data_IF_794763205012
#
_entry.id   IF_794763205012
#
_cell.length_a   1.000
_cell.length_b   1.000
_cell.length_c   1.000
_cell.angle_alpha   90.00
_cell.angle_beta   90.00
_cell.angle_gamma   90.00
#
_symmetry.space_group_name_H-M   'P 1'
#
loop_
_entity.id
_entity.type
_entity.pdbx_description
1 polymer ?
#
# COMPACT_ATOMS: atom_id res chain seq x y z
N UNK A 1 -5.36 -27.58 -30.05
CA UNK A 1 -5.74 -26.39 -29.59
C UNK A 1 -5.39 -25.14 -31.38
N UNK A 2 -6.14 -24.58 -31.33
CA UNK A 2 -6.47 -24.32 -32.91
C UNK A 2 -5.14 -23.89 -33.88
N UNK A 3 -4.95 -24.07 -34.86
CA UNK A 3 -3.74 -23.87 -35.69
C UNK A 3 -3.67 -22.18 -36.03
N UNK A 4 -3.23 -21.12 -35.55
CA UNK A 4 -3.23 -19.61 -35.80
C UNK A 4 -3.15 -18.58 -34.87
N UNK A 5 -2.67 -19.65 -33.98
CA UNK A 5 -2.35 -17.94 -32.48
C UNK A 5 -0.82 -17.13 -32.97
N UNK A 6 -1.01 -16.60 -33.41
CA UNK A 6 0.12 -15.39 -33.33
C UNK A 6 0.97 -15.52 -31.92
N UNK A 7 2.43 -15.28 -32.09
CA UNK A 7 3.24 -15.62 -30.79
C UNK A 7 2.76 -14.68 -29.22
N UNK A 8 2.13 -13.19 -30.15
CA UNK A 8 1.74 -12.32 -29.19
C UNK A 8 0.42 -13.45 -28.46
N UNK A 9 -0.38 -13.71 -29.05
CA UNK A 9 -1.99 -14.53 -28.22
C UNK A 9 -1.70 -15.21 -27.45
N UNK A 10 -0.08 -16.04 -27.38
CA UNK A 10 -0.29 -17.24 -26.56
C UNK A 10 0.23 -16.61 -25.57
N UNK A 11 0.99 -15.61 -25.46
CA UNK A 11 1.92 -14.64 -24.43
C UNK A 11 0.81 -13.95 -23.57
N UNK A 12 -0.41 -13.71 -24.01
CA UNK A 12 -1.06 -13.16 -23.47
C UNK A 12 -2.37 -13.89 -22.93
N UNK A 13 -2.30 -15.46 -23.04
CA UNK A 13 -3.11 -16.10 -22.69
C UNK A 13 -2.26 -16.58 -21.04
N UNK A 14 -0.70 -17.23 -21.51
CA UNK A 14 0.11 -17.43 -20.17
C UNK A 14 -0.17 -15.82 -19.36
N UNK A 15 0.16 -15.04 -19.72
CA UNK A 15 0.07 -14.03 -18.71
C UNK A 15 -1.04 -13.84 -18.13
N UNK A 16 -2.31 -13.87 -18.54
CA UNK A 16 -4.18 -13.98 -17.77
C UNK A 16 -4.00 -15.23 -16.54
N UNK A 17 -3.20 -16.37 -16.94
CA UNK A 17 -3.04 -17.86 -16.34
C UNK A 17 -2.44 -17.13 -15.26
N UNK A 18 -1.09 -16.67 -15.48
CA UNK A 18 -0.33 -16.64 -14.41
C UNK A 18 -1.25 -15.54 -13.21
N UNK A 19 -1.60 -14.35 -13.93
CA UNK A 19 -2.29 -13.56 -13.02
C UNK A 19 -3.43 -14.24 -12.59
N UNK A 20 -4.00 -14.90 -12.69
CA UNK A 20 -5.30 -15.65 -11.93
C UNK A 20 -4.67 -16.49 -10.72
N UNK A 21 -3.49 -17.12 -11.21
CA UNK A 21 -2.49 -17.97 -10.33
C UNK A 21 -1.92 -17.17 -9.07
N UNK A 22 -1.53 -15.86 -9.66
CA UNK A 22 -1.07 -15.08 -8.73
C UNK A 22 -2.29 -14.48 -7.43
N UNK A 23 -1.42 -14.07 -6.23
CA UNK A 23 -2.28 -14.03 -4.88
C UNK A 23 -3.67 -12.54 -5.42
N UNK A 24 -4.39 -12.54 -5.00
CA UNK A 24 -5.59 -11.53 -5.04
C UNK A 24 -4.96 -10.46 -5.10
N UNK A 25 -5.48 -9.15 -6.41
CA UNK A 25 -5.11 -7.73 -6.07
C UNK A 25 -5.38 -7.22 -4.45
N UNK A 26 -5.91 -7.35 -3.86
CA UNK A 26 -6.35 -7.59 -2.26
C UNK A 26 -5.30 -7.41 -1.53
N UNK A 27 -5.04 -8.93 -1.67
CA UNK A 27 -3.96 -9.55 -0.61
C UNK A 27 -2.05 -8.79 -1.22
N UNK A 28 -2.49 -8.69 -2.09
CA UNK A 28 -0.85 -7.58 -2.69
C UNK A 28 -0.88 -6.25 -2.08
N UNK A 29 -1.88 -5.38 -2.33
CA UNK A 29 -1.99 -4.25 -1.22
C UNK A 29 -1.97 -4.12 0.17
N UNK A 30 -2.14 -5.44 0.81
CA UNK A 30 -1.80 -5.82 2.19
C UNK A 30 -0.59 -5.98 2.32
N UNK A 31 0.19 -6.63 1.61
CA UNK A 31 1.57 -7.11 1.82
C UNK A 31 2.67 -6.38 2.08
N UNK A 32 2.55 -4.97 1.14
CA UNK A 32 3.16 -3.41 0.85
C UNK A 32 2.81 -3.11 1.69
N UNK A 33 1.60 -2.70 3.07
CA UNK A 33 1.20 -1.98 4.02
C UNK A 33 2.62 -2.68 5.58
N UNK A 34 3.80 -2.06 5.51
CA UNK A 34 4.56 -1.73 6.11
C UNK A 34 4.98 -3.23 6.79
N UNK A 35 5.95 -4.07 6.64
CA UNK A 35 6.76 -5.21 7.28
C UNK A 35 7.10 -4.77 8.75
N UNK A 36 6.50 -4.45 9.40
CA UNK A 36 7.42 -4.26 11.21
C UNK A 36 6.60 -3.81 12.24
N UNK A 37 6.82 -3.77 13.68
CA UNK A 37 6.23 -3.38 14.63
C UNK A 37 7.26 -1.65 14.95
N UNK A 38 6.98 -0.68 13.79
CA UNK A 38 8.02 0.53 13.97
C UNK A 38 7.04 1.09 14.30
N UNK A 39 5.57 1.08 14.62
CA UNK A 39 5.03 2.13 15.72
C UNK A 39 4.09 2.80 14.08
N UNK A 40 3.19 3.87 14.62
CA UNK A 40 2.41 4.54 13.53
C UNK A 40 3.86 5.37 12.92
N UNK A 41 3.01 5.31 11.41
CA UNK A 41 3.58 5.80 9.92
C UNK A 41 3.88 7.69 10.36
N UNK A 42 4.63 8.57 9.95
CA UNK A 42 4.45 10.14 9.64
C UNK A 42 2.71 10.06 9.25
N UNK A 43 2.41 9.75 7.97
CA UNK A 43 1.21 10.17 7.62
C UNK A 43 0.20 9.58 8.41
N UNK A 44 -0.06 8.47 9.40
CA UNK A 44 -0.99 7.91 10.26
C UNK A 44 -0.98 9.12 10.97
N UNK A 45 -0.09 9.57 11.73
CA UNK A 45 0.33 10.23 12.87
C UNK A 45 -0.33 11.91 12.45
N UNK A 46 0.32 12.31 11.11
CA UNK A 46 -0.25 13.70 10.79
C UNK A 46 -1.95 13.74 10.34
N UNK A 47 -2.42 12.35 9.88
CA UNK A 47 -3.86 12.11 9.29
C UNK A 47 -4.82 12.49 10.88
N UNK A 48 -4.12 11.91 11.97
CA UNK A 48 -4.41 12.19 13.48
C UNK A 48 -4.25 13.17 13.76
N UNK A 49 -3.26 13.88 13.96
CA UNK A 49 -3.27 15.68 14.20
C UNK A 49 -3.98 16.37 13.32
N UNK A 50 -4.33 15.90 12.48
CA UNK A 50 -4.98 16.27 11.87
C UNK A 50 -6.93 16.37 11.80
N UNK A 51 -7.34 15.34 12.58
CA UNK A 51 -8.42 14.94 12.80
C UNK A 51 -8.68 15.79 14.12
N UNK A 52 -7.67 15.74 14.77
CA UNK A 52 -7.43 16.42 16.66
C UNK A 52 -7.27 17.74 16.65
N UNK A 53 -7.78 18.79 15.05
CA UNK A 53 -7.25 19.75 15.14
C UNK A 53 -5.99 20.36 15.74
N UNK A 54 -4.81 19.47 15.66
CA UNK A 54 -3.56 20.34 16.01
C UNK A 54 -3.02 21.07 15.11
N UNK A 55 -2.55 22.11 16.35
CA UNK A 55 -2.27 23.49 15.17
C UNK A 55 -0.85 23.67 15.19
N UNK A 56 -0.39 24.00 14.04
CA UNK A 56 1.34 23.68 13.58
C UNK A 56 1.50 22.06 13.59
N UNK A 57 0.57 20.94 12.94
CA UNK A 57 0.99 19.85 12.44
C UNK A 57 1.60 19.90 11.30
N UNK A 58 1.64 20.80 10.43
CA UNK A 58 2.66 20.77 9.17
C UNK A 58 4.29 21.07 9.54
N UNK A 59 4.46 21.47 10.56
CA UNK A 59 5.93 21.90 10.69
C UNK A 59 6.45 21.12 11.90
N UNK A 60 5.48 20.15 11.93
CA UNK A 60 5.81 18.98 13.14
C UNK A 60 6.02 17.80 12.45
N UNK A 61 7.68 17.51 13.30
CA UNK A 61 7.91 15.79 12.88
C UNK A 61 7.69 14.75 13.41
N UNK A 62 7.71 13.44 12.87
CA UNK A 62 7.03 12.21 13.55
C UNK A 62 7.22 12.50 15.00
N UNK A 63 8.10 12.57 15.68
CA UNK A 63 8.56 12.54 16.77
C UNK A 63 7.68 13.53 17.77
N UNK A 64 7.21 14.95 17.21
CA UNK A 64 6.59 15.78 17.68
C UNK A 64 5.35 15.55 17.49
N UNK A 65 4.80 14.89 16.51
CA UNK A 65 3.38 14.61 15.94
C UNK A 65 3.01 13.34 17.53
N UNK A 66 4.10 12.89 17.36
CA UNK A 66 3.41 11.47 18.35
C UNK A 66 3.31 11.82 20.16
N UNK A 67 4.38 12.54 20.58
CA UNK A 67 4.41 13.83 21.79
C UNK A 67 2.87 14.31 21.74
N UNK A 68 2.58 15.49 20.49
CA UNK A 68 1.19 15.86 20.42
C UNK A 68 -0.18 15.19 20.34
N UNK A 69 0.09 14.07 20.65
CA UNK A 69 -0.83 12.88 20.15
C UNK A 69 -1.36 12.57 21.66
N UNK A 70 -0.09 12.41 22.54
CA UNK A 70 0.10 11.30 23.88
C UNK A 70 0.70 9.85 23.63
N UNK A 71 1.16 9.92 22.41
CA UNK A 71 1.43 8.82 22.53
C UNK A 71 3.15 8.29 23.09
#
# INVERSE_FOLDING_TARGET
MPRGSSPKRERQYEHIKEGLEDISSSRRGGLHSHSGAQGPTYEQLYAEARRRNIHGRSDMNKTQLKRALGE
#
